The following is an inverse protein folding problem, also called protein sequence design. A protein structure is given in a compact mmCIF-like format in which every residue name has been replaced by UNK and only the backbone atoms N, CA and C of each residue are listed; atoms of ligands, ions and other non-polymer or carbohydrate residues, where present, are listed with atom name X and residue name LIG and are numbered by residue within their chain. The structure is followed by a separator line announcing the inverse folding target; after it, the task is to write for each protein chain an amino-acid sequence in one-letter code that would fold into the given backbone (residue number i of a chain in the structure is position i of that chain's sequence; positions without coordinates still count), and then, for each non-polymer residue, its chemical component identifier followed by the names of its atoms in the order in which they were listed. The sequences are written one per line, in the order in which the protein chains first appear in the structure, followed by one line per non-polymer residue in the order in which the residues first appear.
data_IF_168494517015
#
_entry.id   IF_168494517015
#
_cell.length_a   1.000
_cell.length_b   1.000
_cell.length_c   1.000
_cell.angle_alpha   90.00
_cell.angle_beta   90.00
_cell.angle_gamma   90.00
#
_symmetry.space_group_name_H-M   'P 1'
#
loop_
_entity.id
_entity.type
_entity.pdbx_description
1 polymer ?
#
# COMPACT_ATOMS: atom_id res chain seq x y z
N UNK A 1 9.99 -7.39 -2.87
CA UNK A 1 9.87 -7.24 -4.12
C UNK A 1 9.06 -5.58 -4.06
N UNK A 2 9.97 -5.29 -4.80
CA UNK A 2 9.21 -3.85 -4.73
C UNK A 2 8.49 -3.32 -5.72
N UNK A 3 8.04 -1.95 -5.98
CA UNK A 3 6.38 -1.99 -6.82
C UNK A 3 7.09 -1.77 -8.36
N UNK A 4 8.30 -1.40 -8.69
CA UNK A 4 8.65 -1.71 -9.69
C UNK A 4 8.94 -2.99 -10.23
N UNK A 5 9.84 -4.21 -9.82
CA UNK A 5 9.65 -5.23 -9.96
C UNK A 5 8.32 -6.04 -10.28
N UNK A 6 7.51 -5.69 -9.53
CA UNK A 6 6.00 -6.14 -9.44
C UNK A 6 5.62 -5.34 -11.20
N UNK A 7 5.32 -4.49 -11.62
CA UNK A 7 5.05 -3.74 -12.67
C UNK A 7 5.96 -4.65 -13.80
N UNK A 8 7.19 -4.75 -14.07
CA UNK A 8 7.94 -5.53 -14.52
C UNK A 8 7.28 -6.96 -14.78
N UNK A 9 7.52 -7.71 -14.00
CA UNK A 9 6.23 -8.86 -14.02
C UNK A 9 5.04 -8.93 -14.33
N UNK A 10 4.27 -7.73 -14.08
CA UNK A 10 2.80 -7.40 -14.38
C UNK A 10 2.52 -7.44 -16.22
N UNK A 11 4.05 -6.97 -17.02
CA UNK A 11 4.50 -7.22 -18.30
C UNK A 11 4.98 -8.06 -18.82
N UNK A 12 4.71 -9.18 -17.89
CA UNK A 12 5.22 -10.38 -18.79
C UNK A 12 6.39 -10.86 -19.72
N UNK A 13 6.70 -11.63 -20.63
CA UNK A 13 7.57 -11.96 -20.67
C UNK A 13 8.27 -10.02 -21.64
N UNK A 14 7.75 -9.25 -22.28
CA UNK A 14 7.83 -7.87 -22.52
C UNK A 14 8.68 -7.13 -21.69
N UNK A 15 8.23 -7.39 -19.69
CA UNK A 15 8.77 -6.84 -18.99
C UNK A 15 8.24 -5.25 -18.50
N UNK A 16 9.12 -4.55 -17.85
CA UNK A 16 8.57 -2.66 -18.31
C UNK A 16 8.18 -2.69 -19.47
N UNK A 17 8.87 -2.58 -20.41
CA UNK A 17 8.11 -1.90 -21.58
C UNK A 17 7.02 -2.11 -22.60
N UNK A 18 6.81 -3.68 -21.91
CA UNK A 18 5.46 -4.03 -22.39
C UNK A 18 4.17 -3.52 -21.20
N UNK A 19 4.41 -3.57 -20.14
CA UNK A 19 3.96 -3.03 -19.19
C UNK A 19 3.45 -1.54 -19.37
N UNK A 20 4.46 -0.28 -19.55
CA UNK A 20 4.92 0.97 -20.08
C UNK A 20 3.50 1.09 -21.73
N UNK A 21 3.54 0.21 -22.06
CA UNK A 21 3.21 0.02 -23.60
C UNK A 21 1.43 -0.16 -23.33
N UNK A 22 1.36 -1.37 -22.24
CA UNK A 22 0.33 -1.65 -22.56
C UNK A 22 -0.93 -2.04 -21.20
N UNK A 23 -0.22 -2.03 -20.58
CA UNK A 23 -0.73 -1.69 -18.90
C UNK A 23 -0.92 -0.22 -18.14
N UNK A 24 0.32 1.12 -18.48
CA UNK A 24 0.13 2.32 -17.82
C UNK A 24 -0.95 3.18 -17.51
N UNK A 25 -1.20 3.01 -19.32
CA UNK A 25 -2.57 4.20 -19.90
C UNK A 25 -3.77 3.47 -18.88
N UNK A 26 -4.04 2.66 -18.96
CA UNK A 26 -5.50 2.11 -17.95
C UNK A 26 -5.34 2.21 -16.31
N UNK A 27 -3.89 1.99 -15.79
CA UNK A 27 -2.98 2.75 -14.70
C UNK A 27 -3.38 4.28 -14.47
N UNK A 28 -2.78 5.07 -15.22
CA UNK A 28 -3.08 6.68 -15.89
C UNK A 28 -4.49 7.23 -15.52
N UNK A 29 -5.45 6.27 -16.28
CA UNK A 29 -6.63 6.78 -16.46
C UNK A 29 -7.41 6.74 -15.67
N UNK A 30 -7.47 5.60 -14.47
CA UNK A 30 -7.83 5.79 -13.21
C UNK A 30 -7.27 6.48 -11.92
N UNK A 31 -5.93 7.14 -12.43
CA UNK A 31 -5.76 8.57 -11.45
C UNK A 31 -6.44 9.49 -11.67
N UNK A 32 -7.43 9.88 -12.91
CA UNK A 32 -8.38 10.44 -13.20
C UNK A 32 -9.37 10.57 -12.74
N UNK A 33 -9.86 9.70 -12.01
CA UNK A 33 -10.86 9.26 -11.31
C UNK A 33 -10.70 9.60 -9.93
N UNK A 34 -10.22 9.75 -9.42
CA UNK A 34 -9.71 9.95 -7.98
C UNK A 34 -9.77 12.02 -7.83
N UNK A 35 -9.74 12.24 -8.87
CA UNK A 35 -10.06 13.69 -7.91
C UNK A 35 -8.38 14.33 -7.30
N UNK A 36 -9.21 15.41 -7.31
CA UNK A 36 -7.84 16.48 -6.49
C UNK A 36 -8.70 16.67 -4.70
N UNK A 37 -8.16 15.74 -3.93
CA UNK A 37 -8.89 15.70 -2.50
C UNK A 37 -8.49 16.77 -1.46
N UNK A 38 -9.07 17.21 -1.08
CA UNK A 38 -8.35 18.83 -0.19
C UNK A 38 -8.46 17.98 1.27
N UNK A 39 -7.29 18.13 2.21
CA UNK A 39 -7.50 17.48 3.00
C UNK A 39 -8.55 18.77 4.40
N UNK A 40 -10.13 18.60 4.38
CA UNK A 40 -10.68 19.18 5.41
C UNK A 40 -10.35 18.97 6.82
N UNK A 41 -11.59 19.53 7.64
CA UNK A 41 -11.61 19.31 8.96
C UNK A 41 -12.44 18.06 9.04
N UNK A 42 -13.26 17.83 8.05
CA UNK A 42 -14.50 16.45 8.25
C UNK A 42 -13.41 15.59 7.46
N UNK A 43 -12.67 15.68 6.41
CA UNK A 43 -11.62 14.12 6.25
C UNK A 43 -10.65 13.48 7.46
N UNK A 44 -10.33 14.92 8.22
CA UNK A 44 -9.53 14.26 9.47
C UNK A 44 -10.14 13.90 10.08
N UNK A 45 -11.53 14.30 10.58
CA UNK A 45 -11.77 13.77 11.57
C UNK A 45 -12.21 12.08 11.22
N UNK A 46 -13.12 11.89 10.15
CA UNK A 46 -13.23 10.64 9.52
C UNK A 46 -11.89 9.93 10.08
N UNK A 47 -10.86 10.31 9.19
CA UNK A 47 -9.00 9.59 9.54
C UNK A 47 -9.01 9.05 10.52
N UNK A 48 -9.25 10.07 11.63
CA UNK A 48 -8.87 9.84 13.03
C UNK A 48 -10.01 9.04 13.56
N UNK A 49 -10.84 8.84 13.34
CA UNK A 49 -12.25 8.01 13.95
C UNK A 49 -11.81 6.83 13.17
N UNK A 50 -11.75 6.32 11.76
CA UNK A 50 -11.25 5.68 11.26
C UNK A 50 -10.03 4.45 11.36
N UNK A 51 -8.78 5.33 12.30
CA UNK A 51 -7.45 4.51 13.08
C UNK A 51 -7.86 4.35 14.24
N UNK A 52 -8.33 5.14 14.90
CA UNK A 52 -9.04 4.51 16.58
C UNK A 52 -9.91 3.53 16.17
N UNK A 53 -10.65 2.83 15.39
CA UNK A 53 -11.57 1.76 14.83
C UNK A 53 -10.49 0.76 14.70
N UNK A 54 -10.19 1.18 13.72
CA UNK A 54 -9.22 -0.28 13.23
C UNK A 54 -7.76 -0.62 14.08
N UNK A 55 -7.33 -0.07 14.98
CA UNK A 55 -6.58 0.33 16.06
C UNK A 55 -7.02 -0.63 17.34
N UNK A 56 -8.63 -0.64 16.94
CA UNK A 56 -9.48 -1.12 18.26
C UNK A 56 -9.05 -0.09 19.64
N UNK A 57 -9.04 1.30 19.82
CA UNK A 57 -8.16 1.83 20.53
C UNK A 57 -6.98 2.06 21.00
N UNK A 58 -6.17 1.28 20.46
CA UNK A 58 -4.97 1.04 21.18
C UNK A 58 -3.91 2.01 20.85
N UNK A 59 -2.94 2.55 21.68
CA UNK A 59 -1.96 3.26 21.53
C UNK A 59 -0.92 3.12 20.75
N UNK A 60 -0.28 4.24 19.97
CA UNK A 60 0.64 3.37 19.21
C UNK A 60 1.84 2.82 19.64
N UNK A 61 2.68 3.35 21.30
CA UNK A 61 3.59 1.77 21.53
C UNK A 61 2.98 0.40 21.15
N UNK A 62 1.60 0.07 21.62
CA UNK A 62 0.67 -1.20 21.43
C UNK A 62 0.72 -1.77 20.03
N UNK A 63 0.48 -0.49 19.11
CA UNK A 63 0.12 -1.06 17.57
C UNK A 63 1.61 -0.89 16.97
N UNK A 64 3.08 -0.44 17.83
CA UNK A 64 4.26 -0.80 17.38
C UNK A 64 4.49 -1.99 17.81
N UNK A 65 4.54 -2.43 18.76
CA UNK A 65 4.94 -3.58 19.30
C UNK A 65 3.69 -5.14 18.24
N UNK A 66 3.01 -4.73 18.01
CA UNK A 66 2.00 -5.80 17.05
C UNK A 66 2.48 -5.75 15.99
N UNK A 67 3.13 -4.37 15.28
CA UNK A 67 3.83 -4.37 14.31
C UNK A 67 5.16 -5.30 14.24
N UNK A 68 5.68 -5.23 15.02
CA UNK A 68 7.69 -5.23 15.16
C UNK A 68 7.12 -7.36 15.46
N UNK A 69 6.35 -7.80 16.34
CA UNK A 69 5.84 -9.35 16.41
C UNK A 69 5.38 -9.45 15.28
N UNK A 70 4.78 -8.51 14.06
CA UNK A 70 4.45 -9.87 12.73
C UNK A 70 5.51 -9.60 11.86
N UNK A 71 6.43 -8.56 11.58
CA UNK A 71 7.80 -8.47 10.70
C UNK A 71 8.49 -9.28 11.36
N UNK A 72 9.10 -9.55 12.21
CA UNK A 72 9.52 -10.40 12.97
C UNK A 72 9.62 -12.24 12.55
N UNK A 73 8.18 -12.44 12.45
CA UNK A 73 7.33 -13.74 12.14
C UNK A 73 7.63 -13.90 10.30
N UNK A 74 7.35 -12.47 9.92
CA UNK A 74 8.00 -12.39 8.67
C UNK A 74 8.60 -12.53 8.25
N UNK A 75 9.94 -12.06 8.56
CA UNK A 75 11.60 -12.02 8.35
C UNK A 75 11.85 -13.74 8.71
N UNK A 76 11.56 -14.32 9.44
CA UNK A 76 11.78 -15.67 9.90
C UNK A 76 11.72 -16.56 8.92
N UNK A 77 10.01 -15.95 8.57
CA UNK A 77 9.69 -17.03 7.41
C UNK A 77 9.96 -16.98 6.21
N UNK A 78 10.83 -15.79 6.03
CA UNK A 78 11.99 -15.44 4.77
C UNK A 78 13.17 -15.67 4.56
N UNK A 79 13.78 -16.04 5.70
CA UNK A 79 15.28 -16.30 5.64
C UNK A 79 15.37 -18.19 6.07
N UNK A 80 14.00 -18.68 6.48
CA UNK A 80 13.64 -20.01 6.80
C UNK A 80 13.54 -20.99 4.97
N UNK A 81 14.20 -20.54 3.92
CA UNK A 81 14.32 -21.39 2.77
C UNK A 81 15.26 -20.74 1.97
#
# INVERSE_FOLDING_TARGET
MGPHTTFHLAGGEGGMAHFMDHLMPAVTGWRESLGEPEVTSELQAKLIAGVADATGGAGTREVARRRDAALARLLAARTAG
#
